data_IF_300894087802
#
_entry.id   IF_300894087802
#
_cell.length_a   1.000
_cell.length_b   1.000
_cell.length_c   1.000
_cell.angle_alpha   90.00
_cell.angle_beta   90.00
_cell.angle_gamma   90.00
#
_symmetry.space_group_name_H-M   'P 1'
#
loop_
_entity.id
_entity.type
_entity.pdbx_description
1 polymer ?
#
# COMPACT_ATOMS: atom_id res chain seq x y z
N UNK A 1 18.88 3.59 -8.11
CA UNK A 1 18.19 2.88 -7.68
C UNK A 1 19.13 2.13 -6.85
N UNK A 2 19.41 2.06 -5.32
CA UNK A 2 20.41 1.14 -5.01
C UNK A 2 19.22 -0.84 -4.26
N UNK A 3 20.13 -1.72 -4.69
CA UNK A 3 20.28 -2.88 -4.56
C UNK A 3 20.28 -3.68 -2.94
N UNK A 4 19.61 -3.96 -2.30
CA UNK A 4 19.57 -4.77 -0.90
C UNK A 4 20.75 -5.85 -0.90
N UNK A 5 21.65 -5.56 -0.12
CA UNK A 5 22.66 -7.06 0.23
C UNK A 5 21.97 -8.00 0.23
N UNK A 6 22.31 -9.28 -0.15
CA UNK A 6 21.63 -10.16 0.08
C UNK A 6 21.19 -10.84 1.17
N UNK A 7 22.29 -11.01 2.22
CA UNK A 7 22.35 -10.82 3.40
C UNK A 7 21.06 -10.51 4.32
N UNK A 8 21.67 -9.49 4.01
CA UNK A 8 20.35 -8.15 4.52
C UNK A 8 18.93 -8.45 4.38
N UNK A 9 18.84 -8.52 3.16
CA UNK A 9 17.51 -8.83 2.49
C UNK A 9 16.78 -10.25 2.85
N UNK A 10 17.54 -11.06 2.71
CA UNK A 10 17.22 -12.59 3.63
C UNK A 10 16.56 -12.06 4.79
N UNK A 11 16.97 -11.42 5.72
CA UNK A 11 16.50 -11.25 7.12
C UNK A 11 15.18 -10.30 6.82
N UNK A 12 15.17 -9.30 6.17
CA UNK A 12 13.92 -8.71 5.74
C UNK A 12 12.75 -9.69 5.44
N UNK A 13 13.10 -10.92 4.11
CA UNK A 13 12.28 -11.50 4.03
C UNK A 13 11.78 -12.53 5.22
N UNK A 14 12.71 -12.58 6.00
CA UNK A 14 12.47 -13.86 7.17
C UNK A 14 11.48 -13.29 8.15
N UNK A 15 11.80 -11.80 8.58
CA UNK A 15 10.45 -11.27 9.31
C UNK A 15 9.52 -10.85 8.52
N UNK A 16 9.16 -10.56 6.97
CA UNK A 16 7.89 -10.56 6.73
C UNK A 16 7.10 -11.83 6.86
N UNK A 17 7.81 -13.01 6.44
CA UNK A 17 7.66 -14.26 6.44
C UNK A 17 6.46 -14.51 7.83
N UNK A 18 7.52 -14.18 8.77
CA UNK A 18 6.80 -14.47 10.38
C UNK A 18 5.72 -13.57 10.56
N UNK A 19 5.45 -12.17 9.81
CA UNK A 19 4.71 -11.29 10.15
C UNK A 19 3.30 -11.94 9.24
N UNK A 20 3.61 -12.39 7.89
CA UNK A 20 2.45 -13.06 7.35
C UNK A 20 2.10 -14.37 8.14
N UNK A 21 2.57 -15.01 8.48
CA UNK A 21 2.52 -16.29 9.26
C UNK A 21 1.47 -15.84 10.63
N UNK A 22 1.72 -14.88 11.32
CA UNK A 22 0.90 -14.44 12.38
C UNK A 22 -0.62 -14.09 11.67
N UNK A 23 -0.40 -13.03 10.84
CA UNK A 23 -1.20 -12.41 10.29
C UNK A 23 -2.34 -13.52 9.60
N UNK A 24 -2.19 -14.71 9.55
CA UNK A 24 -2.84 -15.50 8.89
C UNK A 24 -3.20 -16.44 10.42
N UNK A 25 -2.65 -16.74 11.20
CA UNK A 25 -3.28 -16.89 12.70
C UNK A 25 -4.41 -16.09 12.86
N UNK A 26 -4.49 -15.14 12.59
CA UNK A 26 -5.21 -13.75 13.20
C UNK A 26 -4.59 -13.16 14.62
N UNK A 27 -3.36 -12.97 14.49
CA UNK A 27 -2.43 -12.27 15.63
C UNK A 27 -2.17 -11.13 14.56
N UNK A 28 -2.69 -10.69 14.43
CA UNK A 28 -2.58 -8.95 13.83
C UNK A 28 -1.41 -8.54 14.70
N UNK A 29 -1.61 -7.80 16.02
CA UNK A 29 -0.43 -7.33 17.07
C UNK A 29 0.56 -7.92 16.54
N UNK A 30 0.98 -9.09 16.71
CA UNK A 30 1.89 -9.82 16.90
C UNK A 30 2.75 -9.69 15.31
N UNK A 31 1.59 -9.69 13.93
CA UNK A 31 2.26 -9.50 13.03
C UNK A 31 2.62 -8.20 12.53
N UNK A 32 2.12 -7.11 12.81
CA UNK A 32 2.39 -5.93 12.32
C UNK A 32 3.86 -5.20 13.27
N UNK A 33 3.94 -5.57 14.71
CA UNK A 33 5.28 -5.99 15.24
C UNK A 33 6.42 -6.75 14.64
N UNK A 34 6.02 -7.68 14.13
CA UNK A 34 7.15 -8.37 13.20
C UNK A 34 7.47 -7.51 12.10
N UNK A 35 6.59 -7.14 11.52
CA UNK A 35 6.31 -6.13 10.03
C UNK A 35 7.32 -4.98 10.38
N UNK A 36 7.16 -4.59 11.76
CA UNK A 36 8.34 -3.48 11.93
C UNK A 36 9.29 -3.55 12.02
N UNK A 37 9.68 -4.97 12.57
CA UNK A 37 11.55 -5.48 13.01
C UNK A 37 12.02 -5.30 11.41
N UNK A 38 11.03 -6.04 10.70
CA UNK A 38 11.44 -6.38 9.08
C UNK A 38 11.83 -4.76 8.88
N UNK A 39 10.97 -3.98 8.85
CA UNK A 39 11.66 -2.45 8.27
C UNK A 39 12.66 -2.14 8.99
N UNK A 40 12.59 -2.25 10.13
CA UNK A 40 13.23 -1.62 10.95
C UNK A 40 15.35 -2.08 10.70
N UNK A 41 14.97 -3.15 9.43
CA UNK A 41 16.16 -4.20 9.07
C UNK A 41 17.14 -3.00 8.01
N UNK A 42 15.72 -2.52 7.16
CA UNK A 42 16.57 -1.65 6.34
C UNK A 42 17.67 -0.48 6.25
N UNK A 43 18.70 -0.50 5.94
CA UNK A 43 19.87 0.41 6.08
C UNK A 43 18.67 2.14 5.92
N UNK A 44 19.42 3.23 6.25
CA UNK A 44 18.82 4.00 6.30
C UNK A 44 19.77 4.80 4.95
N UNK A 45 19.25 5.84 4.35
CA UNK A 45 17.59 6.17 3.68
C UNK A 45 16.88 5.04 3.58
N UNK A 46 15.47 4.90 4.16
CA UNK A 46 14.92 3.27 3.96
C UNK A 46 14.17 3.69 2.02
N UNK A 47 13.88 5.16 1.86
CA UNK A 47 13.99 5.34 0.51
C UNK A 47 14.61 5.12 -0.62
N UNK A 48 15.75 4.69 -0.51
CA UNK A 48 16.61 4.25 -1.42
C UNK A 48 16.40 2.72 -1.76
N UNK A 49 15.92 1.70 -0.90
CA UNK A 49 15.71 0.85 -1.51
C UNK A 49 14.31 0.60 -2.20
N UNK A 50 14.65 -0.52 -3.29
CA UNK A 50 13.71 -0.86 -4.29
C UNK A 50 12.41 -2.01 -3.37
N UNK A 51 13.28 -2.79 -2.57
CA UNK A 51 12.73 -3.61 -1.68
C UNK A 51 11.80 -3.05 -0.63
N UNK A 52 11.54 -2.19 -0.58
CA UNK A 52 10.93 -1.39 0.98
C UNK A 52 9.41 -1.20 0.00
N UNK A 53 9.46 -0.61 -1.23
CA UNK A 53 8.08 -0.54 -1.85
C UNK A 53 7.49 -1.37 -1.32
N UNK A 54 7.87 -2.71 -2.16
CA UNK A 54 7.10 -3.65 -2.04
C UNK A 54 6.87 -4.59 -0.53
N UNK A 55 7.74 -4.27 -0.02
CA UNK A 55 7.24 -4.41 1.60
C UNK A 55 6.07 -3.67 1.99
N UNK A 56 6.19 -2.35 1.70
CA UNK A 56 4.97 -1.34 2.57
C UNK A 56 3.72 -1.53 1.85
N UNK A 57 3.96 -2.08 0.40
CA UNK A 57 2.54 -2.67 -0.44
C UNK A 57 2.27 -3.62 -0.01
N UNK A 58 2.43 -4.51 1.25
CA UNK A 58 2.25 -5.79 0.85
C UNK A 58 1.49 -5.45 2.34
N UNK A 59 2.40 -4.94 3.44
CA UNK A 59 1.68 -4.38 4.97
C UNK A 59 0.82 -3.14 4.74
N UNK A 60 0.64 -2.75 3.97
CA UNK A 60 -0.67 -2.13 3.48
C UNK A 60 -1.57 -2.38 3.21
N UNK A 61 -1.57 -3.49 2.51
CA UNK A 61 -2.77 -4.39 1.88
C UNK A 61 -3.28 -5.15 3.16
N UNK A 62 -2.49 -5.87 3.99
CA UNK A 62 -3.08 -6.64 4.87
C UNK A 62 -3.70 -5.58 6.28
N UNK A 63 -2.89 -4.68 6.95
CA UNK A 63 -3.74 -3.66 7.60
C UNK A 63 -5.39 -3.24 6.67
N UNK A 64 -5.13 -2.65 5.50
CA UNK A 64 -6.13 -2.61 4.53
C UNK A 64 -7.43 -3.28 5.10
N UNK A 65 -7.38 -4.44 4.56
CA UNK A 65 -7.84 -5.86 4.62
C UNK A 65 -8.62 -5.84 5.93
N UNK A 66 -7.93 -5.79 7.07
CA UNK A 66 -8.53 -6.37 8.34
C UNK A 66 -9.00 -4.93 9.00
N UNK A 67 -9.07 -3.63 7.90
CA UNK A 67 -9.84 -2.38 8.74
C UNK A 67 -8.91 -1.60 9.23
N UNK A 68 -7.66 -1.92 9.93
CA UNK A 68 -6.59 -1.23 10.37
C UNK A 68 -6.03 0.30 9.85
N UNK A 69 -6.95 1.52 9.74
CA UNK A 69 -6.49 1.99 9.16
C UNK A 69 -5.29 3.04 9.45
N UNK A 70 -5.45 3.25 11.02
CA UNK A 70 -3.85 3.82 10.83
C UNK A 70 -2.48 3.23 10.83
N UNK A 71 -2.49 1.68 10.87
CA UNK A 71 -1.20 1.33 10.10
C UNK A 71 -1.63 1.21 8.99
N UNK A 72 -2.89 1.18 8.18
CA UNK A 72 -2.63 1.23 7.06
C UNK A 72 -2.05 2.38 6.29
N UNK A 73 -2.53 3.32 6.79
CA UNK A 73 -2.07 4.91 6.79
C UNK A 73 -0.57 5.27 6.93
N UNK A 74 -0.02 4.16 7.84
CA UNK A 74 1.39 4.33 8.15
C UNK A 74 2.54 3.76 7.15
N UNK A 75 2.03 2.56 6.72
CA UNK A 75 2.40 1.61 5.51
C UNK A 75 2.31 2.40 4.49
N UNK A 76 0.94 3.15 3.92
CA UNK A 76 0.69 3.88 2.55
C UNK A 76 2.09 5.21 2.86
N UNK A 77 2.11 5.19 3.76
CA UNK A 77 3.23 6.65 3.78
C UNK A 77 4.31 6.38 3.55
N UNK A 78 5.05 5.17 4.20
CA UNK A 78 6.04 4.56 4.20
C UNK A 78 6.38 4.24 1.99
N UNK A 79 5.52 4.08 1.66
CA UNK A 79 5.36 3.64 0.28
C UNK A 79 5.37 4.62 -0.79
N UNK A 80 4.52 6.27 -0.10
CA UNK A 80 4.83 7.51 -0.97
C UNK A 80 5.90 7.55 -0.55
N UNK A 81 6.43 7.77 0.61
CA UNK A 81 8.29 7.97 0.58
C UNK A 81 9.05 7.74 -0.34
N UNK A 82 8.52 6.37 -0.65
CA UNK A 82 10.20 5.20 -1.22
C UNK A 82 9.50 5.93 -2.74
N UNK A 83 8.52 5.73 -3.09
CA UNK A 83 7.68 6.36 -4.31
C UNK A 83 8.14 7.66 -4.67
N UNK A 84 8.28 8.82 -3.75
CA UNK A 84 8.59 9.51 -3.90
C UNK A 84 10.15 10.26 -4.19
N UNK A 85 10.82 9.01 -3.81
CA UNK A 85 12.05 9.16 -4.28
C UNK A 85 12.85 7.98 -5.45
N UNK A 86 11.95 6.68 -5.62
CA UNK A 86 12.39 5.87 -6.84
C UNK A 86 11.51 6.30 -8.51
N UNK A 87 10.28 6.30 -7.98
CA UNK A 87 9.51 6.55 -9.41
C UNK A 87 9.00 5.57 -9.68
N UNK A 88 9.00 4.44 -8.97
CA UNK A 88 8.94 2.65 -8.98
C UNK A 88 7.39 3.04 -9.71
N UNK A 89 6.34 3.60 -9.28
CA UNK A 89 5.21 3.08 -10.09
C UNK A 89 3.85 4.24 -9.24
N UNK A 90 4.59 5.35 -9.91
CA UNK A 90 3.39 6.54 -9.42
C UNK A 90 1.77 6.40 -9.70
N UNK A 91 1.40 5.35 -10.49
CA UNK A 91 0.16 4.95 -10.74
C UNK A 91 -0.21 4.07 -9.75
N UNK A 92 0.63 3.27 -9.39
CA UNK A 92 0.06 2.25 -8.38
C UNK A 92 -0.06 2.91 -7.15
N UNK A 93 0.85 3.75 -7.05
CA UNK A 93 0.57 4.53 -5.74
C UNK A 93 -0.66 5.16 -5.26
N UNK A 94 -0.86 6.07 -6.41
CA UNK A 94 -2.48 6.77 -6.79
C UNK A 94 -3.64 6.03 -6.66
N UNK A 95 -3.40 4.44 -7.54
CA UNK A 95 -4.56 3.70 -7.29
C UNK A 95 -4.72 3.83 -5.74
N UNK A 96 -3.64 2.93 -4.80
CA UNK A 96 -3.36 2.75 -3.78
C UNK A 96 -4.01 3.46 -2.90
N UNK A 97 -4.12 5.39 -2.92
CA UNK A 97 -4.70 6.49 -2.40
C UNK A 97 -6.06 6.16 -2.19
N UNK A 98 -6.37 6.13 -3.59
CA UNK A 98 -7.72 6.12 -3.83
C UNK A 98 -8.38 4.90 -3.30
N UNK A 99 -7.86 3.53 -2.90
CA UNK A 99 -8.23 2.39 -2.36
C UNK A 99 -8.71 2.52 -0.99
N UNK A 100 -7.02 3.53 -0.27
CA UNK A 100 -7.26 3.93 1.22
C UNK A 100 -8.34 4.85 1.30
N UNK A 101 -9.14 5.76 0.76
CA UNK A 101 -10.07 6.69 1.01
C UNK A 101 -11.04 6.03 0.64
N UNK A 102 -10.98 5.11 -0.12
CA UNK A 102 -12.59 4.36 -0.55
C UNK A 102 -12.98 3.41 0.58
N UNK A 103 -11.77 2.84 1.52
CA UNK A 103 -12.26 1.82 2.55
C UNK A 103 -12.56 2.44 3.95
N UNK A 104 -11.61 3.45 4.00
CA UNK A 104 -12.38 4.47 4.64
C UNK A 104 -13.81 5.32 4.90
N UNK A 105 -14.24 5.39 3.81
CA UNK A 105 -15.72 5.97 3.32
C UNK A 105 -15.52 7.33 3.02
N UNK A 106 -13.83 8.12 2.26
CA UNK A 106 -13.97 8.98 2.14
C UNK A 106 -13.90 9.18 0.69
N UNK A 107 -15.02 8.16 0.02
CA UNK A 107 -15.60 8.94 -1.33
C UNK A 107 -15.25 9.48 -2.13
N UNK A 108 -15.61 10.91 -1.98
CA UNK A 108 -14.97 11.97 -3.01
C UNK A 108 -13.32 11.96 -3.03
N UNK A 109 -12.53 12.15 -2.07
CA UNK A 109 -11.17 11.67 -2.36
C UNK A 109 -10.95 10.59 -3.21
N UNK A 110 -11.56 9.26 -2.93
CA UNK A 110 -11.35 8.16 -4.01
C UNK A 110 -11.49 8.35 -5.17
N UNK A 111 -12.81 9.01 -5.23
CA UNK A 111 -13.06 9.23 -6.56
C UNK A 111 -11.96 10.47 -7.06
N UNK A 112 -11.39 11.20 -6.91
CA UNK A 112 -10.24 12.19 -7.47
C UNK A 112 -9.18 11.78 -7.45
N UNK A 113 -8.40 10.20 -6.77
CA UNK A 113 -7.62 9.85 -6.95
C UNK A 113 -7.76 8.74 -8.17
N UNK A 114 -8.82 7.94 -8.43
CA UNK A 114 -8.96 7.02 -9.38
C UNK A 114 -9.34 7.68 -10.56
N UNK A 115 -9.83 9.07 -10.15
CA UNK A 115 -10.32 9.65 -12.17
C UNK A 115 -8.69 10.33 -12.29
N UNK A 116 -7.95 11.38 -11.89
CA UNK A 116 -6.96 11.22 -12.28
C UNK A 116 -6.35 9.92 -12.83
N UNK A 117 -6.09 9.11 -12.25
CA UNK A 117 -5.65 7.89 -12.56
C UNK A 117 -5.92 7.15 -14.28
N UNK A 118 -7.41 6.95 -13.82
CA UNK A 118 -8.12 6.65 -15.30
C UNK A 118 -7.52 7.50 -16.70
N UNK A 119 -7.50 8.62 -16.17
CA UNK A 119 -7.41 10.18 -17.46
C UNK A 119 -6.08 9.42 -17.66
N UNK A 120 -5.36 8.95 -16.94
CA UNK A 120 -3.78 8.67 -17.56
C UNK A 120 -3.85 7.49 -18.24
N UNK A 121 -4.23 6.58 -17.48
CA UNK A 121 -3.80 4.72 -17.77
C UNK A 121 -5.06 4.13 -18.30
N UNK A 122 -6.22 4.52 -18.11
CA UNK A 122 -7.47 4.02 -18.38
C UNK A 122 -7.75 3.12 -16.94
N UNK A 123 -8.56 2.22 -17.50
CA UNK A 123 -8.80 1.29 -15.88
C UNK A 123 -7.88 -0.40 -15.49
N UNK A 124 -7.35 -0.40 -16.25
CA UNK A 124 -6.20 -1.55 -15.76
C UNK A 124 -5.62 -1.80 -14.91
N UNK A 125 -6.01 -0.67 -13.82
CA UNK A 125 -5.42 -0.63 -12.33
C UNK A 125 -6.41 -1.54 -11.55
N UNK A 126 -7.85 -2.03 -11.99
CA UNK A 126 -9.41 -1.75 -11.38
C UNK A 126 -9.12 -3.32 -11.49
N UNK A 127 -8.82 -4.00 -12.82
CA UNK A 127 -8.79 -5.53 -12.87
C UNK A 127 -8.64 -6.36 -12.35
N UNK A 128 -7.44 -6.44 -11.78
CA UNK A 128 -6.99 -7.64 -10.44
C UNK A 128 -7.47 -7.09 -8.80
N UNK A 129 -8.16 -5.94 -8.88
CA UNK A 129 -8.74 -5.71 -7.69
C UNK A 129 -10.69 -5.53 -7.27
N UNK A 130 -10.86 -5.51 -6.01
CA UNK A 130 -12.28 -5.47 -6.36
C UNK A 130 -13.58 -5.37 -7.02
N UNK A 131 -14.06 -6.02 -7.52
CA UNK A 131 -15.43 -5.40 -8.51
C UNK A 131 -15.90 -4.43 -8.17
N UNK A 132 -16.22 -3.88 -6.41
CA UNK A 132 -16.82 -2.76 -6.24
C UNK A 132 -16.14 -1.49 -6.03
N UNK A 133 -15.31 -1.45 -7.07
CA UNK A 133 -13.87 -0.15 -6.53
C UNK A 133 -14.66 -0.15 -8.20
N UNK A 134 -14.15 -0.66 -9.40
CA UNK A 134 -14.72 -0.01 -10.49
C UNK A 134 -15.84 0.58 -10.36
N UNK A 135 -17.11 -0.55 -10.05
CA UNK A 135 -18.76 -0.32 -10.04
C UNK A 135 -18.65 0.76 -9.53
N UNK A 136 -17.87 1.40 -8.03
CA UNK A 136 -18.38 3.04 -7.63
C UNK A 136 -17.63 3.83 -8.21
N UNK A 137 -16.09 3.92 -9.04
CA UNK A 137 -15.65 4.77 -10.28
C UNK A 137 -16.88 5.16 -10.90
N UNK A 138 -17.28 3.74 -11.91
CA UNK A 138 -18.45 4.41 -12.73
C UNK A 138 -19.33 4.80 -12.87
N UNK A 139 -20.14 4.88 -11.29
CA UNK A 139 -21.11 5.22 -10.84
C UNK A 139 -21.20 6.40 -9.88
N UNK A 140 -20.26 6.82 -9.05
CA UNK A 140 -19.82 7.68 -8.65
C UNK A 140 -19.94 8.85 -9.04
N UNK A 141 -21.23 10.17 -8.83
CA UNK A 141 -21.32 11.51 -9.47
C UNK A 141 -20.53 12.70 -8.15
N UNK A 142 -19.66 13.34 -8.59
CA UNK A 142 -19.08 14.43 -7.42
C UNK A 142 -20.08 15.22 -7.69
N UNK A 143 -20.94 14.83 -6.29
CA UNK A 143 -21.76 16.51 -5.98
C UNK A 143 -21.33 17.23 -4.36
N UNK A 144 -22.17 18.48 -4.84
CA UNK A 144 -21.10 19.30 -3.16
C UNK A 144 -22.23 18.68 -2.08
N UNK A 145 -22.94 17.80 -2.23
CA UNK A 145 -23.02 17.08 -1.17
C UNK A 145 -22.32 16.15 -0.20
N UNK A 146 -21.17 15.67 -0.98
CA UNK A 146 -20.21 14.62 -0.94
C UNK A 146 -19.22 15.75 -0.08
#
# INVERSE_FOLDING_TARGET
MAVLEQELFDKVIEYGKEAITKYNDGKYDDAFALAEQGWAQFPTPVENWNQAYNYAKSFFGKALGHQNFDEAKKWLNRLIDNNNNLHLSDEEVRFLMGQYCYEKKDKKQAFKHWDILVKETGLRYFTNAKPEYLEFYKNYKDTEDD
#
